data_IF_075254455484
#
_entry.id   IF_075254455484
#
_cell.length_a   1.000
_cell.length_b   1.000
_cell.length_c   1.000
_cell.angle_alpha   90.00
_cell.angle_beta   90.00
_cell.angle_gamma   90.00
#
_symmetry.space_group_name_H-M   'P 1'
#
loop_
_entity.id
_entity.type
_entity.pdbx_description
1 polymer ?
#
# COMPACT_ATOMS: atom_id res chain seq x y z
N UNK A 1 2.91 16.20 6.11
CA UNK A 1 3.24 14.63 5.69
C UNK A 1 2.15 13.91 6.57
N UNK A 2 0.75 13.66 6.37
CA UNK A 2 -0.33 13.41 7.41
C UNK A 2 0.07 11.56 6.53
N UNK A 3 0.70 10.77 7.55
CA UNK A 3 1.02 9.20 7.92
C UNK A 3 -0.01 8.28 7.85
N UNK A 4 -0.82 7.62 6.76
CA UNK A 4 -1.81 6.89 6.61
C UNK A 4 -1.82 5.77 7.86
N UNK A 5 -2.68 5.99 8.72
CA UNK A 5 -3.71 5.39 9.63
C UNK A 5 -3.28 4.02 10.03
N UNK A 6 -2.95 3.44 8.44
CA UNK A 6 -2.34 1.61 8.46
C UNK A 6 -0.77 1.48 8.67
N UNK A 7 0.16 2.76 7.74
CA UNK A 7 1.50 3.10 8.02
C UNK A 7 1.58 3.37 9.92
N UNK A 8 0.72 4.12 10.29
CA UNK A 8 0.97 4.10 11.52
C UNK A 8 0.71 3.06 12.43
N UNK A 9 -0.10 2.26 12.64
CA UNK A 9 -0.57 0.93 13.01
C UNK A 9 0.64 -0.13 12.54
N UNK A 10 1.26 -0.22 11.99
CA UNK A 10 2.05 -0.83 11.24
C UNK A 10 3.64 -0.39 12.06
N UNK A 11 3.51 0.86 12.01
CA UNK A 11 5.29 1.44 12.26
C UNK A 11 5.17 1.55 14.18
N UNK A 12 4.17 1.99 14.50
CA UNK A 12 3.97 1.60 16.44
C UNK A 12 3.97 0.27 16.62
N UNK A 13 3.42 -0.61 16.17
CA UNK A 13 3.49 -2.00 16.59
C UNK A 13 5.06 -2.40 16.06
N UNK A 14 5.21 -2.66 15.67
CA UNK A 14 6.80 -2.92 14.82
C UNK A 14 7.61 -1.94 16.07
N UNK A 15 7.49 -0.24 16.38
CA UNK A 15 8.66 0.50 17.31
C UNK A 15 8.50 -0.26 18.36
N UNK A 16 7.63 -1.14 19.10
CA UNK A 16 7.81 -2.02 20.54
C UNK A 16 8.56 -3.20 20.08
N UNK A 17 8.27 -3.93 19.30
CA UNK A 17 9.22 -4.88 18.99
C UNK A 17 10.41 -5.39 18.89
N UNK A 18 10.48 -3.83 18.25
CA UNK A 18 12.20 -3.93 18.54
C UNK A 18 13.01 -2.69 19.49
N UNK A 19 12.48 -2.34 20.41
CA UNK A 19 12.90 -1.80 21.36
C UNK A 19 12.95 -2.80 22.63
N UNK A 20 11.97 -3.70 22.56
CA UNK A 20 12.28 -4.63 23.17
C UNK A 20 13.25 -5.69 22.96
N UNK A 21 13.22 -6.05 21.60
CA UNK A 21 14.18 -6.87 21.28
C UNK A 21 15.59 -5.89 21.44
N UNK A 22 16.13 -5.06 20.62
CA UNK A 22 17.17 -4.31 21.48
C UNK A 22 17.59 -4.45 22.55
N UNK A 23 16.71 -4.09 23.65
CA UNK A 23 16.90 -4.11 25.29
C UNK A 23 17.27 -5.53 25.58
N UNK A 24 16.76 -6.73 25.56
CA UNK A 24 17.12 -7.86 25.45
C UNK A 24 18.42 -8.27 25.03
N UNK A 25 19.00 -7.93 24.00
CA UNK A 25 20.06 -8.36 23.20
C UNK A 25 21.15 -7.43 24.11
N UNK A 26 20.92 -5.94 25.10
CA UNK A 26 22.00 -4.88 25.23
C UNK A 26 21.94 -5.60 26.84
N UNK A 27 20.60 -6.12 27.36
CA UNK A 27 20.70 -7.20 28.55
C UNK A 27 21.62 -8.43 28.56
N UNK A 28 21.46 -9.32 27.88
CA UNK A 28 22.33 -10.17 27.54
C UNK A 28 23.88 -9.92 27.50
N UNK A 29 24.24 -8.95 26.33
CA UNK A 29 25.60 -8.55 26.14
C UNK A 29 26.29 -7.72 27.56
N UNK A 30 25.42 -7.20 28.28
CA UNK A 30 25.77 -6.93 29.56
C UNK A 30 26.22 -7.94 30.66
N UNK A 31 25.28 -8.90 30.80
CA UNK A 31 25.93 -10.14 30.96
C UNK A 31 26.88 -11.04 30.76
N UNK A 32 27.10 -11.13 29.42
CA UNK A 32 28.32 -11.25 29.24
C UNK A 32 29.49 -10.78 29.54
N UNK A 33 29.69 -9.37 29.29
CA UNK A 33 31.09 -8.60 29.76
C UNK A 33 30.93 -8.46 30.77
N UNK A 34 30.00 -8.72 31.86
CA UNK A 34 29.95 -8.37 33.56
C UNK A 34 30.45 -9.96 33.48
N UNK A 35 30.14 -11.31 33.18
CA UNK A 35 30.86 -12.54 33.82
C UNK A 35 32.20 -12.42 33.29
N UNK A 36 32.95 -12.52 31.79
CA UNK A 36 33.69 -12.36 31.04
C UNK A 36 34.81 -11.30 32.00
N UNK A 37 34.45 -9.77 32.52
CA UNK A 37 35.18 -9.00 32.95
C UNK A 37 35.52 -9.02 34.29
N UNK A 38 34.40 -9.94 35.47
CA UNK A 38 34.53 -9.78 36.55
C UNK A 38 34.00 -10.94 37.24
N UNK A 39 34.42 -12.40 36.19
CA UNK A 39 33.92 -13.41 37.16
C UNK A 39 32.62 -13.62 38.24
N UNK A 40 31.57 -12.69 38.25
CA UNK A 40 30.32 -12.48 38.65
C UNK A 40 29.68 -13.24 37.89
N UNK A 41 28.98 -14.40 38.46
CA UNK A 41 27.49 -14.61 37.66
C UNK A 41 26.25 -13.48 38.31
N UNK A 42 26.14 -12.80 37.38
CA UNK A 42 24.74 -12.08 37.51
C UNK A 42 23.73 -12.39 37.42
N UNK A 43 22.34 -12.30 37.62
CA UNK A 43 20.78 -12.92 37.30
C UNK A 43 20.62 -12.32 35.81
N UNK A 44 21.57 -13.81 34.43
CA UNK A 44 21.21 -13.75 33.30
C UNK A 44 21.26 -14.94 32.68
N UNK A 45 20.40 -15.20 31.84
CA UNK A 45 20.85 -16.03 30.57
C UNK A 45 21.58 -15.90 29.23
N UNK A 46 22.54 -15.98 29.03
CA UNK A 46 22.92 -15.87 27.54
C UNK A 46 22.10 -15.76 26.43
N UNK A 47 21.20 -16.77 26.36
CA UNK A 47 20.13 -17.11 25.66
C UNK A 47 19.20 -15.79 25.44
N UNK A 48 19.17 -15.03 26.60
CA UNK A 48 18.02 -13.81 25.57
C UNK A 48 19.10 -12.73 24.32
N UNK A 49 19.89 -12.98 24.44
CA UNK A 49 20.80 -12.37 23.01
C UNK A 49 20.05 -13.28 21.75
N UNK A 50 19.65 -14.26 21.69
CA UNK A 50 19.03 -15.20 20.95
C UNK A 50 18.05 -14.59 20.49
N UNK A 51 16.99 -14.56 21.65
CA UNK A 51 15.44 -14.34 21.66
C UNK A 51 15.90 -12.83 20.72
N UNK A 52 15.68 -12.16 21.43
CA UNK A 52 16.07 -10.35 21.08
C UNK A 52 16.71 -10.42 19.55
N UNK A 53 17.57 -11.07 19.49
CA UNK A 53 18.13 -11.38 18.01
C UNK A 53 16.91 -12.40 16.66
N UNK A 54 15.90 -13.09 17.28
CA UNK A 54 15.06 -13.76 16.36
C UNK A 54 14.09 -12.43 16.21
N UNK A 55 13.56 -12.03 17.49
CA UNK A 55 12.29 -10.93 17.44
C UNK A 55 12.85 -9.71 16.54
N UNK A 56 14.34 -9.11 16.52
CA UNK A 56 14.47 -8.42 15.52
C UNK A 56 14.65 -8.87 14.02
N UNK A 57 15.14 -9.92 13.99
CA UNK A 57 14.89 -10.64 12.42
C UNK A 57 13.56 -10.47 11.85
N UNK A 58 12.57 -11.12 12.46
CA UNK A 58 10.73 -10.85 12.48
C UNK A 58 10.73 -9.69 12.27
N UNK A 59 11.09 -8.88 13.04
CA UNK A 59 10.47 -7.18 12.90
C UNK A 59 10.90 -6.34 11.77
N UNK A 60 12.20 -7.08 11.22
CA UNK A 60 13.26 -6.32 9.91
C UNK A 60 11.93 -7.40 8.91
N UNK A 61 12.22 -8.24 8.76
CA UNK A 61 11.28 -9.19 7.50
C UNK A 61 9.86 -8.90 7.84
N UNK A 62 9.18 -8.02 8.47
CA UNK A 62 8.02 -7.37 8.24
C UNK A 62 7.72 -6.38 7.90
N UNK A 63 8.78 -5.43 8.41
CA UNK A 63 9.03 -4.32 7.87
C UNK A 63 9.66 -4.36 6.10
N UNK A 64 10.28 -5.40 6.20
CA UNK A 64 11.03 -5.42 4.95
C UNK A 64 9.54 -5.87 3.24
N UNK A 65 8.84 -7.19 3.79
CA UNK A 65 7.65 -7.47 3.09
C UNK A 65 6.64 -6.61 3.13
N UNK A 66 6.50 -5.42 3.88
CA UNK A 66 5.36 -4.41 3.67
C UNK A 66 6.02 -3.47 2.19
N UNK A 67 6.85 -2.97 2.51
CA UNK A 67 7.92 -2.28 1.17
C UNK A 67 7.86 -3.32 -0.33
N UNK A 68 8.15 -4.33 0.11
CA UNK A 68 8.30 -5.24 -1.38
C UNK A 68 6.75 -5.49 -2.21
N UNK A 69 5.50 -5.61 -0.85
CA UNK A 69 4.42 -6.08 -1.61
C UNK A 69 3.92 -4.28 -2.16
N UNK A 70 4.70 -3.04 -1.32
CA UNK A 70 3.82 -1.96 -1.90
C UNK A 70 4.48 -1.41 -3.27
N UNK A 71 6.09 -1.45 -3.67
CA UNK A 71 6.57 -1.52 -4.91
C UNK A 71 6.38 -2.71 -5.59
N UNK A 72 5.19 -3.89 -5.43
CA UNK A 72 5.03 -4.27 -6.33
C UNK A 72 3.74 -4.17 -7.01
N UNK A 73 3.23 -3.30 -6.07
CA UNK A 73 1.30 -3.14 -6.67
C UNK A 73 1.74 -1.43 -7.07
N UNK A 74 2.71 -0.47 -6.81
CA UNK A 74 2.84 0.66 -7.55
C UNK A 74 3.33 0.04 -9.06
N UNK A 75 4.46 -1.04 -8.80
CA UNK A 75 4.74 -1.62 -10.27
C UNK A 75 3.16 -1.80 -11.06
N UNK A 76 3.02 -2.86 -10.81
CA UNK A 76 1.39 -3.15 -11.71
C UNK A 76 0.89 -1.96 -12.49
N UNK A 77 0.19 -1.43 -11.20
CA UNK A 77 -0.27 -0.02 -11.90
C UNK A 77 0.13 0.91 -12.96
N UNK A 78 1.35 0.63 -13.02
CA UNK A 78 1.84 1.76 -13.67
C UNK A 78 1.65 1.19 -15.45
N UNK A 79 1.31 -0.16 -15.45
CA UNK A 79 0.92 -1.32 -16.79
C UNK A 79 0.00 -1.14 -16.93
N UNK A 80 -0.98 -1.07 -16.56
CA UNK A 80 -2.70 -1.06 -16.46
C UNK A 80 -3.16 0.32 -16.50
N UNK A 81 -4.25 0.76 -17.18
CA UNK A 81 -4.86 1.88 -16.97
C UNK A 81 -6.27 1.92 -16.24
N UNK A 82 -6.57 -0.06 -16.42
CA UNK A 82 -8.15 -0.32 -15.69
C UNK A 82 -7.61 -1.99 -15.02
N UNK A 83 -7.72 -2.29 -13.78
CA UNK A 83 -7.60 -3.27 -13.70
C UNK A 83 -8.49 -3.42 -12.23
N UNK A 84 -8.82 -4.89 -12.61
CA UNK A 84 -9.87 -5.00 -11.30
C UNK A 84 -8.98 -5.43 -9.80
N UNK A 85 -9.33 -5.34 -8.60
CA UNK A 85 -9.01 -5.66 -7.72
C UNK A 85 -8.63 -6.72 -7.62
N UNK A 86 -9.64 -7.78 -7.87
CA UNK A 86 -9.47 -9.43 -7.76
C UNK A 86 -8.17 -10.18 -8.63
N UNK A 87 -8.20 -9.57 -9.73
CA UNK A 87 -7.18 -9.61 -11.08
C UNK A 87 -5.98 -9.62 -10.53
N UNK A 88 -6.03 -8.32 -9.84
CA UNK A 88 -4.49 -7.83 -9.76
C UNK A 88 -3.76 -8.44 -8.41
N UNK A 89 -5.35 -8.36 -7.88
CA UNK A 89 -4.72 -9.10 -6.36
C UNK A 89 -3.95 -11.11 -6.47
N UNK A 90 -5.11 -12.11 -8.02
CA UNK A 90 -4.55 -13.01 -8.05
C UNK A 90 -2.84 -13.01 -8.85
N UNK A 91 -2.57 -12.08 -9.34
CA UNK A 91 -1.36 -11.97 -10.35
C UNK A 91 -0.53 -11.84 -9.62
N UNK A 92 -0.66 -10.80 -8.31
CA UNK A 92 0.64 -10.36 -7.27
C UNK A 92 0.42 -11.65 -6.18
N UNK A 93 -0.26 -12.71 -6.09
CA UNK A 93 -0.60 -13.36 -5.01
C UNK A 93 -1.03 -12.73 -3.76
N UNK A 94 -1.65 -12.13 -3.76
CA UNK A 94 -2.12 -11.29 -3.02
C UNK A 94 -3.27 -11.38 -2.11
N UNK A 95 -3.67 -11.38 -0.80
CA UNK A 95 -5.02 -10.40 -0.65
C UNK A 95 -5.70 -9.47 -0.92
N UNK A 96 -6.70 -9.57 -1.48
CA UNK A 96 -7.89 -7.89 -2.25
C UNK A 96 -7.88 -6.93 -1.18
N UNK A 97 -8.01 -7.67 -0.43
CA UNK A 97 -7.71 -6.69 0.99
C UNK A 97 -6.45 -5.87 1.39
N UNK A 98 -5.29 -6.61 1.20
CA UNK A 98 -3.84 -6.30 1.27
C UNK A 98 -3.85 -5.03 0.50
N UNK A 99 -3.96 -5.48 -1.04
CA UNK A 99 -3.61 -4.47 -2.27
C UNK A 99 -4.87 -3.67 -1.99
N UNK A 100 -6.32 -3.65 -1.79
CA UNK A 100 -6.99 -2.31 -1.50
C UNK A 100 -6.27 -1.42 -0.34
N UNK A 101 -5.90 -1.61 0.49
CA UNK A 101 -5.27 -1.13 1.58
C UNK A 101 -4.22 -0.30 1.30
N UNK A 102 -3.11 -0.99 0.57
CA UNK A 102 -1.41 -0.55 -0.23
C UNK A 102 -2.35 0.75 -1.15
N UNK A 103 -3.37 0.48 -2.17
CA UNK A 103 -3.79 1.21 -2.80
C UNK A 103 -4.64 2.62 -2.53
N UNK A 104 -4.89 2.38 -1.09
CA UNK A 104 -5.74 3.67 -0.44
C UNK A 104 -4.47 4.65 0.31
N UNK A 105 -3.76 3.69 0.51
CA UNK A 105 -2.17 4.31 1.28
C UNK A 105 -1.49 5.23 -0.22
N UNK A 106 -1.45 4.66 -0.96
CA UNK A 106 -0.66 5.38 -2.15
C UNK A 106 -1.43 6.41 -2.54
N UNK A 107 -2.97 6.38 -2.59
CA UNK A 107 -3.44 7.43 -2.79
C UNK A 107 -3.59 8.65 -1.93
N UNK A 108 -3.60 8.10 -0.33
CA UNK A 108 -3.59 9.46 0.48
C UNK A 108 -1.63 9.77 0.68
N UNK A 109 -0.75 8.80 -0.01
CA UNK A 109 0.33 9.85 0.03
C UNK A 109 0.62 10.61 -1.23
N UNK A 110 -0.04 10.16 -2.10
CA UNK A 110 -0.10 11.29 -3.41
C UNK A 110 0.45 10.48 -4.67
N UNK A 111 0.98 9.69 -4.11
CA UNK A 111 1.33 8.63 -5.28
C UNK A 111 0.81 7.91 -6.54
N UNK A 112 -0.67 8.07 -6.40
CA UNK A 112 -1.92 7.69 -6.91
C UNK A 112 -2.64 8.30 -6.95
N UNK A 113 -2.77 8.83 -8.11
CA UNK A 113 -4.79 8.95 -8.33
C UNK A 113 -5.16 7.71 -9.29
N UNK A 114 -6.58 7.03 -8.54
CA UNK A 114 -6.82 6.29 -9.22
C UNK A 114 -8.42 6.42 -8.28
N UNK A 115 -9.36 6.12 -9.45
CA UNK A 115 -10.82 6.06 -8.65
C UNK A 115 -11.22 4.67 -8.58
N UNK A 116 -12.29 4.45 -7.93
CA UNK A 116 -12.87 3.05 -7.84
C UNK A 116 -14.47 3.02 -8.20
N UNK A 117 -14.89 2.01 -9.06
CA UNK A 117 -16.25 1.61 -9.56
C UNK A 117 -16.81 0.99 -8.26
N UNK A 118 -17.57 1.96 -7.83
CA UNK A 118 -18.64 0.85 -7.50
C UNK A 118 -19.79 -0.18 -7.49
N UNK A 119 -19.63 -0.31 -8.46
CA UNK A 119 -20.32 -1.30 -9.32
C UNK A 119 -19.76 -2.73 -9.78
N UNK A 120 -18.54 -2.34 -10.18
CA UNK A 120 -17.84 -3.59 -10.64
C UNK A 120 -16.69 -3.72 -9.68
N UNK A 121 -16.19 -2.71 -8.69
CA UNK A 121 -15.00 -3.25 -7.78
C UNK A 121 -13.65 -2.98 -8.08
N UNK A 122 -13.47 -2.37 -9.61
CA UNK A 122 -12.95 -2.36 -10.48
C UNK A 122 -11.88 -0.69 -9.98
N UNK A 123 -10.14 -0.37 -10.56
CA UNK A 123 -9.53 0.28 -10.03
C UNK A 123 -8.96 1.32 -11.51
N UNK A 124 -9.41 2.24 -11.58
CA UNK A 124 -9.05 3.19 -12.91
C UNK A 124 -8.03 4.16 -12.33
N UNK A 125 -6.98 3.69 -12.87
CA UNK A 125 -5.28 4.59 -12.74
C UNK A 125 -5.38 5.81 -13.91
N UNK A 126 -5.77 6.81 -13.00
CA UNK A 126 -5.62 7.72 -13.78
C UNK A 126 -4.08 8.67 -13.50
N UNK A 127 -3.11 8.48 -12.89
CA UNK A 127 -2.16 8.89 -12.60
C UNK A 127 -1.14 8.16 -11.07
N UNK A 128 0.21 7.73 -11.84
CA UNK A 128 0.93 6.98 -10.81
C UNK A 128 2.13 7.57 -10.81
N UNK A 129 2.65 8.38 -9.95
CA UNK A 129 3.71 9.38 -9.31
C UNK A 129 3.82 10.72 -10.53
N UNK A 130 2.36 10.95 -11.24
CA UNK A 130 2.25 12.52 -11.54
C UNK A 130 3.30 12.14 -13.59
N UNK A 131 3.31 10.69 -13.88
CA UNK A 131 2.84 10.15 -14.84
C UNK A 131 1.84 9.43 -15.49
N UNK A 132 1.39 9.58 -16.23
CA UNK A 132 -0.24 8.66 -17.06
C UNK A 132 0.72 7.35 -17.07
N UNK A 133 -0.42 6.14 -17.51
CA UNK A 133 0.53 4.88 -17.24
C UNK A 133 0.55 4.01 -18.77
N UNK A 134 1.82 3.52 -18.39
CA UNK A 134 2.24 3.43 -19.81
C UNK A 134 2.18 3.20 -20.59
N UNK A 135 0.49 2.54 -20.54
CA UNK A 135 -0.03 1.70 -21.63
C UNK A 135 -0.52 3.01 -22.62
N UNK A 136 -0.71 3.71 -21.59
CA UNK A 136 -1.71 5.24 -22.48
C UNK A 136 -0.41 6.10 -23.35
N UNK A 137 0.74 6.14 -23.01
CA UNK A 137 2.12 6.80 -23.67
C UNK A 137 2.39 5.76 -25.16
N UNK A 138 2.58 4.56 -25.17
CA UNK A 138 3.21 3.73 -25.50
C UNK A 138 2.45 3.51 -26.60
N UNK A 139 0.90 3.18 -27.27
CA UNK A 139 -0.12 3.53 -28.08
C UNK A 139 -0.55 1.76 -28.20
N UNK A 140 -0.12 0.86 -27.57
CA UNK A 140 0.31 -0.75 -27.14
C UNK A 140 -1.65 -1.26 -26.95
N UNK A 141 -2.02 -2.02 -28.13
CA UNK A 141 -3.24 -2.54 -27.87
C UNK A 141 -3.54 -3.44 -26.70
N UNK A 142 -4.51 -3.12 -26.21
CA UNK A 142 -5.09 -3.53 -24.78
C UNK A 142 -5.25 -5.24 -25.08
N UNK A 143 -4.04 -5.86 -25.40
CA UNK A 143 -4.11 -7.38 -25.18
C UNK A 143 -4.08 -8.12 -23.88
N UNK A 144 -5.07 -8.01 -23.53
CA UNK A 144 -5.30 -8.80 -21.95
C UNK A 144 -7.11 -8.41 -21.37
N UNK A 145 -7.50 -7.58 -22.60
CA UNK A 145 -8.82 -7.67 -21.65
C UNK A 145 -10.24 -8.91 -22.56
N UNK A 146 -10.17 -10.20 -21.75
CA UNK A 146 -11.74 -10.75 -22.58
C UNK A 146 -12.75 -10.15 -22.36
N UNK A 147 -13.19 -9.55 -23.40
CA UNK A 147 -14.23 -9.00 -23.82
C UNK A 147 -15.56 -9.90 -23.98
N UNK A 148 -15.82 -10.55 -23.43
CA UNK A 148 -17.37 -11.53 -23.72
C UNK A 148 -17.59 -11.46 -22.20
N UNK A 149 -18.29 -10.26 -21.64
CA UNK A 149 -19.68 -10.28 -21.31
C UNK A 149 -20.19 -8.72 -21.47
N UNK A 150 -20.11 -7.65 -22.49
CA UNK A 150 -20.94 -6.37 -22.31
C UNK A 150 -22.16 -7.05 -23.45
N UNK A 151 -22.86 -6.59 -22.27
CA UNK A 151 -24.49 -7.01 -22.90
C UNK A 151 -24.39 -5.94 -23.26
N UNK A 152 -24.84 -5.71 -24.44
CA UNK A 152 -25.59 -4.77 -25.21
C UNK A 152 -26.96 -4.14 -25.15
N UNK A 153 -27.22 -3.10 -23.97
CA UNK A 153 -28.27 -2.46 -23.84
C UNK A 153 -27.53 -1.06 -22.98
N UNK A 154 -26.73 -0.01 -23.46
CA UNK A 154 -27.58 1.38 -23.31
C UNK A 154 -26.69 2.53 -23.67
N UNK A 155 -26.93 2.60 -25.03
CA UNK A 155 -26.43 4.56 -25.25
C UNK A 155 -27.15 4.93 -24.78
N UNK A 156 -27.30 5.90 -23.17
CA UNK A 156 -27.77 7.21 -22.94
C UNK A 156 -26.50 7.99 -22.99
N UNK A 157 -26.77 8.89 -23.36
CA UNK A 157 -26.19 10.43 -23.94
C UNK A 157 -25.16 11.06 -22.15
N UNK A 158 -24.06 10.40 -22.27
CA UNK A 158 -23.24 10.60 -20.84
C UNK A 158 -22.68 12.44 -20.87
N UNK A 159 -23.16 13.08 -20.08
CA UNK A 159 -22.62 14.28 -20.41
C UNK A 159 -21.52 14.29 -19.79
N UNK A 160 -20.49 15.06 -20.53
CA UNK A 160 -19.16 15.38 -19.84
C UNK A 160 -18.95 14.97 -18.57
N UNK A 161 -18.33 14.15 -17.98
CA UNK A 161 -18.03 13.53 -16.92
C UNK A 161 -16.69 14.21 -16.72
N UNK A 162 -16.54 14.69 -15.49
CA UNK A 162 -14.91 15.42 -15.59
C UNK A 162 -14.95 14.26 -13.66
N UNK A 163 -13.44 14.58 -13.37
CA UNK A 163 -12.65 13.91 -12.58
C UNK A 163 -12.49 14.55 -11.34
N UNK A 164 -12.94 14.73 -9.56
CA UNK A 164 -12.50 15.68 -8.79
C UNK A 164 -10.96 15.73 -8.79
N UNK A 165 -10.40 16.38 -8.62
CA UNK A 165 -8.63 16.45 -8.87
C UNK A 165 -8.59 16.37 -7.42
N UNK A 166 -9.62 16.52 -6.27
CA UNK A 166 -8.93 16.43 -5.17
C UNK A 166 -8.93 15.05 -4.44
N UNK A 167 -9.96 14.16 -5.18
CA UNK A 167 -10.32 12.73 -4.56
C UNK A 167 -10.78 11.78 -5.27
N UNK A 168 -10.85 12.10 -6.78
CA UNK A 168 -10.37 11.07 -8.33
C UNK A 168 -12.08 10.46 -8.15
N UNK A 169 -13.17 11.12 -7.56
CA UNK A 169 -14.41 10.52 -7.50
C UNK A 169 -15.30 11.20 -8.92
N UNK A 170 -15.83 10.54 -9.41
CA UNK A 170 -16.99 11.39 -10.81
C UNK A 170 -17.37 12.47 -10.13
N UNK A 171 -17.51 13.95 -11.09
CA UNK A 171 -18.12 15.20 -10.86
C UNK A 171 -19.09 15.38 -12.26
N UNK A 172 -20.14 15.91 -12.52
CA UNK A 172 -20.52 16.69 -13.27
C UNK A 172 -20.19 17.44 -13.73
N UNK A 173 -19.40 18.22 -15.23
CA UNK A 173 -19.19 19.23 -15.75
C UNK A 173 -19.85 20.12 -15.45
N UNK A 174 -19.37 21.18 -14.48
CA UNK A 174 -20.50 22.54 -14.00
C UNK A 174 -20.85 22.21 -12.00
N UNK A 175 -20.13 20.85 -11.81
CA UNK A 175 -20.06 20.68 -10.25
C UNK A 175 -19.17 21.96 -9.98
N UNK A 176 -19.83 22.89 -8.97
CA UNK A 176 -18.51 23.85 -8.28
C UNK A 176 -18.16 23.11 -6.88
N UNK A 177 -18.92 21.92 -6.44
CA UNK A 177 -18.29 21.62 -5.51
C UNK A 177 -18.05 19.79 -5.68
N UNK A 178 -17.36 18.66 -5.32
CA UNK A 178 -17.05 17.70 -5.23
C UNK A 178 -17.94 16.99 -4.09
N UNK A 179 -18.93 16.34 -4.73
CA UNK A 179 -20.06 15.38 -4.11
C UNK A 179 -19.69 14.03 -3.13
N UNK A 180 -18.84 13.89 -3.46
CA UNK A 180 -17.98 13.07 -2.62
C UNK A 180 -17.12 13.58 -1.12
N UNK A 181 -16.13 14.32 -1.97
CA UNK A 181 -15.35 14.98 -0.88
C UNK A 181 -15.22 16.71 -0.29
N UNK A 182 -16.16 17.20 -0.78
CA UNK A 182 -16.80 18.87 -0.74
C UNK A 182 -15.56 19.77 -1.43
N UNK A 183 -14.97 19.05 -1.93
CA UNK A 183 -13.74 20.11 -2.65
C UNK A 183 -14.52 21.03 -3.58
N UNK A 184 -13.67 22.42 -3.22
CA UNK A 184 -14.41 23.26 -4.91
C UNK A 184 -13.70 22.90 -6.13
N UNK A 185 -14.52 22.55 -6.50
CA UNK A 185 -13.96 22.13 -8.70
C UNK A 185 -14.77 23.71 -9.40
N UNK A 186 -13.50 24.47 -9.60
CA UNK A 186 -13.56 25.53 -10.32
C UNK A 186 -12.05 25.95 -11.24
#
# INVERSE_FOLDING_TARGET
MKMSTSRRAINTSNIWTFTIGIGLILWGVIWLVVKFRFGKDITGTPWLILIGGIMLIAAITNVMSYRYNRDKVLGALKSYPRVSLAQLASELKMQEKDVKSIIVDLRTEGQLKASFDPKSGDVIVLEVRGQAPTAVAAGVPVEGINPQKVDAKSQEVIPEQIYCPYCGSFVRKGDMFCNNCGSSLK
#
